data_IF_982513104803
#
_entry.id   IF_982513104803
#
_cell.length_a   1.000
_cell.length_b   1.000
_cell.length_c   1.000
_cell.angle_alpha   90.00
_cell.angle_beta   90.00
_cell.angle_gamma   90.00
#
_symmetry.space_group_name_H-M   'P 1'
#
loop_
_entity.id
_entity.type
_entity.pdbx_description
1 polymer ?
#
# COMPACT_ATOMS: atom_id res chain seq x y z
N UNK A 1 18.15 13.41 26.36
CA UNK A 1 18.96 12.18 25.61
C UNK A 1 18.22 10.98 25.38
N UNK A 2 17.33 10.24 25.87
CA UNK A 2 16.41 9.51 25.58
C UNK A 2 15.30 9.89 23.90
N UNK A 3 15.09 11.27 24.48
CA UNK A 3 14.17 11.90 23.15
C UNK A 3 14.88 11.35 21.71
N UNK A 4 16.44 12.54 21.64
CA UNK A 4 16.79 12.22 20.51
C UNK A 4 17.67 10.46 19.84
N UNK A 5 17.08 9.84 21.26
CA UNK A 5 17.76 8.49 20.76
C UNK A 5 16.64 7.82 20.08
N UNK A 6 15.35 8.43 20.72
CA UNK A 6 14.15 7.64 20.12
C UNK A 6 13.91 7.96 18.98
N UNK A 7 14.19 9.33 18.19
CA UNK A 7 14.82 9.72 16.80
C UNK A 7 15.51 9.02 15.65
N UNK A 8 16.63 8.84 16.58
CA UNK A 8 17.64 7.68 15.78
C UNK A 8 16.80 6.41 15.52
N UNK A 9 16.62 5.65 16.65
CA UNK A 9 15.99 4.61 16.47
C UNK A 9 15.04 4.35 15.22
N UNK A 10 14.39 5.59 15.10
CA UNK A 10 13.04 5.51 14.29
C UNK A 10 13.08 5.70 13.06
N UNK A 11 14.49 6.55 12.62
CA UNK A 11 14.84 6.31 11.21
C UNK A 11 15.37 5.01 11.17
N UNK A 12 16.66 4.64 11.97
CA UNK A 12 17.20 3.49 11.97
C UNK A 12 16.24 2.09 11.69
N UNK A 13 15.14 1.72 12.24
CA UNK A 13 14.09 0.53 12.18
C UNK A 13 13.21 0.87 11.09
N UNK A 14 13.26 2.33 10.85
CA UNK A 14 12.65 2.66 9.45
C UNK A 14 13.72 2.04 8.02
N UNK A 15 14.57 2.58 8.04
CA UNK A 15 16.02 2.23 7.21
C UNK A 15 15.80 1.07 7.19
N UNK A 16 15.72 -0.37 8.38
CA UNK A 16 15.64 -1.73 8.71
C UNK A 16 14.67 -2.25 7.89
N UNK A 17 13.47 -1.55 8.00
CA UNK A 17 12.39 -2.15 7.05
C UNK A 17 12.07 -2.00 6.28
N UNK A 18 12.58 -0.88 5.51
CA UNK A 18 12.54 -0.70 4.32
C UNK A 18 13.16 -1.53 3.25
N UNK A 19 14.58 -1.88 3.57
CA UNK A 19 15.35 -2.75 3.37
C UNK A 19 14.40 -4.40 3.24
N UNK A 20 14.12 -4.54 4.33
CA UNK A 20 13.30 -5.89 4.39
C UNK A 20 12.09 -5.72 3.74
N UNK A 21 11.23 -4.54 3.58
CA UNK A 21 10.33 -4.67 2.36
C UNK A 21 10.76 -4.53 0.57
N UNK A 22 12.13 -3.89 0.52
CA UNK A 22 12.85 -3.98 -0.74
C UNK A 22 12.77 -5.44 -1.40
N UNK A 23 13.66 -6.19 -0.53
CA UNK A 23 14.20 -7.73 -0.32
C UNK A 23 12.98 -8.39 -0.81
N UNK A 24 11.67 -8.47 0.11
CA UNK A 24 10.75 -9.05 0.15
C UNK A 24 10.23 -9.12 -0.78
N UNK A 25 9.98 -7.58 -1.69
CA UNK A 25 9.33 -7.18 -2.99
C UNK A 25 10.23 -8.01 -4.31
N UNK A 26 11.17 -8.38 -4.02
CA UNK A 26 12.40 -8.84 -5.19
C UNK A 26 12.14 -10.36 -4.80
N UNK A 27 12.00 -10.87 -3.55
CA UNK A 27 12.03 -12.49 -3.66
C UNK A 27 10.86 -13.20 -3.67
N UNK A 28 9.63 -12.36 -3.08
CA UNK A 28 8.48 -13.15 -2.97
C UNK A 28 7.55 -12.61 -3.72
N UNK A 29 7.47 -10.95 -4.07
CA UNK A 29 6.02 -10.14 -4.68
C UNK A 29 6.25 -9.75 -6.24
N UNK A 30 7.79 -9.93 -6.52
CA UNK A 30 7.80 -9.84 -8.11
C UNK A 30 8.30 -10.77 -8.81
N UNK A 31 8.53 -12.26 -7.69
CA UNK A 31 8.82 -13.28 -8.59
C UNK A 31 9.80 -13.24 -10.02
N UNK A 32 10.67 -12.52 -10.04
CA UNK A 32 11.32 -12.93 -11.69
C UNK A 32 12.47 -13.76 -11.44
N UNK A 33 12.31 -14.39 -13.18
CA UNK A 33 13.51 -15.47 -12.79
C UNK A 33 14.91 -14.79 -13.03
N UNK A 34 15.11 -14.15 -13.52
CA UNK A 34 16.33 -12.89 -13.36
C UNK A 34 16.24 -11.97 -13.07
N UNK A 35 17.24 -11.37 -12.07
CA UNK A 35 17.17 -10.25 -11.19
C UNK A 35 19.09 -9.97 -11.85
N UNK A 36 18.89 -8.49 -12.49
CA UNK A 36 20.23 -7.71 -12.50
C UNK A 36 21.15 -7.73 -11.06
N UNK A 37 22.49 -8.00 -11.19
CA UNK A 37 23.42 -7.63 -10.18
C UNK A 37 23.09 -6.44 -9.54
N UNK A 38 23.00 -5.07 -10.54
CA UNK A 38 22.92 -3.73 -9.85
C UNK A 38 21.27 -4.02 -9.02
N UNK A 39 20.54 -4.48 -8.99
CA UNK A 39 19.19 -4.69 -8.39
C UNK A 39 19.31 -5.26 -7.11
N UNK A 40 20.64 -6.23 -6.84
CA UNK A 40 21.05 -6.52 -5.75
C UNK A 40 21.95 -5.77 -5.03
N UNK A 41 22.50 -4.94 -5.18
CA UNK A 41 23.30 -4.21 -4.76
C UNK A 41 23.29 -2.80 -4.81
N UNK A 42 22.75 -1.99 -5.72
CA UNK A 42 22.33 -0.50 -5.08
C UNK A 42 21.11 -0.40 -4.86
N UNK A 43 20.79 -0.64 -3.63
CA UNK A 43 19.49 -0.35 -2.98
C UNK A 43 19.12 1.15 -2.01
N UNK A 44 20.33 1.47 -2.13
CA UNK A 44 20.32 3.28 -0.99
C UNK A 44 19.28 3.90 -1.66
N UNK A 45 19.44 4.17 -3.11
CA UNK A 45 17.97 5.57 -3.56
C UNK A 45 16.76 4.60 -3.41
N UNK A 46 15.96 2.91 -3.56
CA UNK A 46 14.83 2.73 -3.36
C UNK A 46 14.63 2.41 -1.62
N UNK A 47 15.53 2.05 -1.03
CA UNK A 47 15.18 1.67 0.18
C UNK A 47 14.74 3.43 0.83
N UNK A 48 15.07 4.56 0.34
CA UNK A 48 14.83 5.88 1.01
C UNK A 48 13.78 6.01 0.52
N UNK A 49 13.57 5.68 -0.79
CA UNK A 49 11.96 6.35 -2.02
C UNK A 49 10.98 5.44 -1.09
N UNK A 50 11.25 3.79 -0.86
CA UNK A 50 10.18 3.09 0.11
C UNK A 50 9.61 4.16 1.19
N UNK A 51 10.99 4.30 2.30
CA UNK A 51 11.02 5.57 3.24
C UNK A 51 10.55 6.24 2.98
N UNK A 52 10.41 6.80 1.88
CA UNK A 52 9.85 8.43 1.98
C UNK A 52 8.07 8.39 1.40
N UNK A 53 7.69 7.42 0.70
CA UNK A 53 6.39 6.78 -0.01
C UNK A 53 5.42 6.19 1.44
N UNK A 54 6.16 5.67 2.53
CA UNK A 54 5.58 5.71 3.47
C UNK A 54 4.48 7.20 4.21
N UNK A 55 5.74 8.12 4.08
CA UNK A 55 5.32 9.42 4.54
C UNK A 55 4.27 10.44 3.55
N UNK A 56 4.18 9.90 2.36
CA UNK A 56 3.17 10.19 1.44
C UNK A 56 1.83 9.63 1.81
N UNK A 57 0.28 10.42 2.21
CA UNK A 57 -0.43 9.74 2.33
C UNK A 57 -1.88 10.54 0.95
N UNK A 58 -2.40 10.02 0.25
CA UNK A 58 -3.05 10.67 -0.37
C UNK A 58 -2.45 11.62 -1.46
N UNK A 59 -1.29 11.65 -2.29
CA UNK A 59 -0.48 12.61 -2.50
C UNK A 59 -0.30 13.59 -1.96
N UNK A 60 -0.06 13.40 -0.24
CA UNK A 60 0.92 14.97 0.61
C UNK A 60 1.19 13.91 1.72
N UNK A 61 2.29 14.51 1.37
CA UNK A 61 3.92 13.98 2.25
C UNK A 61 3.54 14.28 3.76
N UNK A 62 2.89 15.45 3.86
CA UNK A 62 2.37 16.85 5.06
C UNK A 62 1.83 16.02 5.96
N UNK A 63 0.92 15.36 5.71
CA UNK A 63 -0.42 14.19 6.30
C UNK A 63 0.09 13.55 6.67
N UNK A 64 0.78 12.68 5.77
CA UNK A 64 1.29 11.54 6.26
C UNK A 64 2.55 11.73 7.37
N UNK A 65 3.11 12.40 6.90
CA UNK A 65 4.65 13.03 8.08
C UNK A 65 3.99 13.31 9.41
N UNK A 66 2.74 14.10 9.89
CA UNK A 66 2.26 14.11 10.68
C UNK A 66 1.49 13.10 11.43
N UNK A 67 0.66 12.26 11.06
CA UNK A 67 0.27 11.48 11.33
C UNK A 67 1.22 10.03 11.54
N UNK A 68 2.42 10.21 11.05
CA UNK A 68 3.41 8.80 11.33
C UNK A 68 4.16 9.54 12.32
N UNK A 69 4.62 10.84 12.91
CA UNK A 69 5.49 11.31 13.62
C UNK A 69 4.57 11.48 14.98
N UNK A 70 3.03 12.20 14.81
CA UNK A 70 2.32 11.71 15.72
C UNK A 70 1.77 10.67 16.75
N UNK A 71 1.58 9.59 15.88
CA UNK A 71 1.49 8.59 16.41
C UNK A 71 2.53 7.43 17.20
N UNK A 72 3.66 7.75 16.32
CA UNK A 72 5.19 7.51 16.90
C UNK A 72 5.61 8.10 18.08
N UNK A 73 4.75 9.56 18.10
CA UNK A 73 5.19 10.41 19.43
C UNK A 73 4.36 9.92 20.36
N UNK A 74 3.29 9.85 20.26
CA UNK A 74 2.00 9.23 21.29
C UNK A 74 2.69 7.96 21.87
N UNK A 75 3.32 6.85 21.18
CA UNK A 75 3.93 5.67 21.83
C UNK A 75 5.02 5.63 22.60
N UNK A 76 5.60 6.92 22.27
CA UNK A 76 6.70 7.17 22.88
C UNK A 76 6.39 7.93 24.12
N UNK A 77 5.61 8.76 24.62
CA UNK A 77 4.75 9.58 25.61
C UNK A 77 4.00 8.03 26.36
N UNK A 78 3.65 7.37 25.52
CA UNK A 78 3.15 6.19 26.65
C UNK A 78 3.99 4.77 27.49
N UNK A 79 5.30 4.93 26.47
CA UNK A 79 6.29 4.04 27.18
C UNK A 79 6.98 5.15 28.27
N UNK A 80 7.28 6.37 28.38
CA UNK A 80 7.82 7.55 29.08
C UNK A 80 6.66 7.74 30.31
N UNK A 81 5.37 7.12 30.00
CA UNK A 81 4.62 7.38 31.56
C UNK A 81 4.82 6.18 31.95
N UNK A 82 5.49 5.33 31.60
CA UNK A 82 5.80 3.44 32.46
C UNK A 82 6.79 3.79 33.24
N UNK A 83 7.54 5.02 32.77
CA UNK A 83 9.08 5.20 33.25
C UNK A 83 9.07 5.98 34.50
N UNK A 84 7.90 6.95 34.59
CA UNK A 84 7.80 8.09 35.12
C UNK A 84 6.86 7.61 36.36
N UNK A 85 6.19 6.61 36.53
CA UNK A 85 5.40 5.51 37.29
C UNK A 85 6.25 4.90 38.33
N UNK A 86 7.48 5.10 38.26
CA UNK A 86 8.40 4.77 39.11
C UNK A 86 8.60 3.37 39.24
N UNK A 87 7.82 2.56 37.73
CA UNK A 87 8.29 0.81 37.98
C UNK A 87 10.18 0.98 36.93
N UNK A 88 10.95 0.87 38.27
CA UNK A 88 12.42 0.04 38.49
C UNK A 88 12.41 -1.24 39.38
N UNK A 89 11.50 -1.99 39.13
CA UNK A 89 11.12 -3.06 39.28
C UNK A 89 11.09 -4.27 38.15
N UNK A 90 11.42 -6.11 38.56
CA UNK A 90 11.03 -6.58 37.22
C UNK A 90 9.65 -7.30 37.39
N UNK A 91 8.86 -6.49 36.96
CA UNK A 91 7.69 -6.88 36.92
C UNK A 91 6.98 -6.90 35.72
N UNK A 92 5.90 -8.09 35.54
CA UNK A 92 4.99 -8.09 34.44
C UNK A 92 4.16 -6.65 33.61
N UNK A 93 4.05 -5.46 34.48
CA UNK A 93 3.66 -4.45 34.42
C UNK A 93 4.61 -3.27 33.51
N UNK A 94 5.60 -3.61 33.76
CA UNK A 94 6.86 -2.38 32.68
C UNK A 94 6.23 -2.73 31.72
N UNK A 95 6.38 -4.20 31.06
CA UNK A 95 6.07 -4.32 30.23
C UNK A 95 5.46 -3.90 29.29
N UNK A 96 4.23 -3.64 30.03
CA UNK A 96 2.75 -3.20 29.20
C UNK A 96 2.80 -1.88 28.83
N UNK A 97 4.03 -0.94 29.28
CA UNK A 97 3.97 -0.02 28.26
C UNK A 97 4.85 0.05 27.18
N UNK A 98 5.31 -0.85 27.10
CA UNK A 98 6.37 -1.42 25.37
C UNK A 98 5.61 -2.84 24.56
N UNK A 99 4.02 -3.25 24.86
CA UNK A 99 3.68 -3.87 24.62
C UNK A 99 3.43 -2.91 23.02
N UNK A 100 2.90 -3.65 21.91
CA UNK A 100 2.44 -2.75 20.74
C UNK A 100 0.98 -3.17 20.62
N UNK A 101 0.32 -2.48 22.15
CA UNK A 101 -0.95 -2.77 22.08
C UNK A 101 -1.49 -1.98 20.87
N UNK A 102 -1.61 -0.48 20.85
CA UNK A 102 -1.91 0.87 20.21
C UNK A 102 -1.34 -0.09 18.49
N UNK A 103 -0.74 -0.41 18.00
CA UNK A 103 -0.37 -0.84 16.74
C UNK A 103 -1.40 -2.40 17.10
N UNK A 104 -1.57 -3.47 17.82
CA UNK A 104 -2.43 -4.22 17.36
C UNK A 104 -3.82 -3.79 17.81
N UNK A 105 -4.52 -2.85 18.10
CA UNK A 105 -5.53 -2.79 18.18
C UNK A 105 -5.92 -1.86 17.09
N UNK A 106 -5.07 -1.20 16.20
CA UNK A 106 -5.50 -0.42 15.16
C UNK A 106 -5.37 -1.40 14.01
N UNK A 107 -4.10 -2.81 13.90
CA UNK A 107 -4.06 -3.68 13.11
C UNK A 107 -5.40 -4.66 12.85
N UNK A 108 -5.93 -4.65 14.26
CA UNK A 108 -7.07 -5.99 14.21
C UNK A 108 -8.60 -5.09 13.59
N UNK A 109 -8.67 -3.81 14.37
CA UNK A 109 -9.78 -2.76 13.86
C UNK A 109 -9.88 -2.76 12.85
N UNK A 110 -8.91 -2.21 11.91
CA UNK A 110 -8.92 -2.32 10.66
C UNK A 110 -10.04 -2.61 9.79
N UNK A 111 -10.06 -3.37 9.90
CA UNK A 111 -11.06 -4.32 9.02
C UNK A 111 -12.71 -3.58 8.93
N UNK A 112 -13.24 -3.31 10.41
CA UNK A 112 -14.18 -2.80 10.98
C UNK A 112 -14.21 -1.60 10.36
N UNK A 113 -12.52 -0.62 10.68
CA UNK A 113 -12.85 1.06 10.39
C UNK A 113 -13.33 0.97 8.69
N UNK A 114 -12.72 0.07 8.34
CA UNK A 114 -12.73 -0.02 6.84
C UNK A 114 -14.01 -0.09 6.03
N UNK A 115 -15.07 -0.57 6.44
CA UNK A 115 -16.04 -1.29 6.49
C UNK A 115 -16.83 0.19 7.01
N UNK A 116 -16.73 0.68 7.62
CA UNK A 116 -17.13 2.07 8.49
C UNK A 116 -17.30 3.56 7.61
N UNK A 117 -16.09 3.30 6.98
CA UNK A 117 -15.35 4.47 6.36
C UNK A 117 -14.69 4.57 4.91
N UNK A 118 -15.60 3.74 4.37
CA UNK A 118 -15.43 3.19 2.64
C UNK A 118 -15.47 4.62 1.99
N UNK A 119 -14.69 5.04 1.24
CA UNK A 119 -14.85 6.16 0.17
C UNK A 119 -14.30 7.55 0.99
N UNK A 120 -13.76 7.07 2.53
CA UNK A 120 -13.00 8.67 3.22
C UNK A 120 -11.77 8.67 3.25
N UNK A 121 -11.15 9.65 2.57
CA UNK A 121 -9.85 10.10 2.50
C UNK A 121 -9.04 9.67 4.04
N UNK A 122 -9.89 9.42 4.81
CA UNK A 122 -8.84 9.30 6.47
C UNK A 122 -8.64 7.54 6.20
N UNK A 123 -8.89 6.96 5.32
CA UNK A 123 -8.01 5.54 5.07
C UNK A 123 -6.97 5.36 4.53
N UNK A 124 -6.18 6.72 3.83
CA UNK A 124 -5.17 6.81 3.03
C UNK A 124 -4.26 7.18 4.57
N UNK A 125 -4.89 7.79 5.90
CA UNK A 125 -3.95 8.24 6.80
C UNK A 125 -3.41 6.67 7.90
N UNK A 126 -4.20 5.52 7.02
CA UNK A 126 -3.86 3.86 7.84
C UNK A 126 -2.52 3.38 7.56
N UNK A 127 -1.99 3.99 6.28
CA UNK A 127 -0.55 3.32 6.60
C UNK A 127 0.48 3.88 7.35
N UNK A 128 0.45 5.56 6.96
CA UNK A 128 1.68 6.09 8.04
C UNK A 128 1.34 5.80 9.42
N UNK A 129 -0.15 5.69 10.23
CA UNK A 129 -0.54 6.01 11.19
C UNK A 129 -0.05 4.62 12.14
N UNK A 130 -0.25 3.25 11.29
CA UNK A 130 0.38 1.82 11.77
C UNK A 130 1.53 1.58 11.33
N UNK A 131 2.46 2.24 10.82
CA UNK A 131 3.73 2.14 10.99
C UNK A 131 4.26 2.90 12.45
N UNK A 132 4.05 4.25 11.96
CA UNK A 132 4.47 5.06 13.07
C UNK A 132 4.19 4.89 14.31
N UNK A 133 2.89 3.83 14.80
CA UNK A 133 2.45 2.97 15.91
C UNK A 133 3.89 1.42 16.57
N UNK A 134 4.02 1.08 15.05
CA UNK A 134 4.76 -0.21 15.27
C UNK A 134 6.18 0.20 15.23
N UNK A 135 6.77 1.45 14.33
CA UNK A 135 8.15 1.85 14.78
C UNK A 135 8.13 2.81 15.98
N UNK A 136 7.36 3.55 16.04
CA UNK A 136 7.46 4.01 17.64
C UNK A 136 7.25 3.10 18.76
N UNK A 137 6.83 1.94 19.02
CA UNK A 137 6.80 1.06 19.83
C UNK A 137 8.14 0.62 19.72
N UNK A 138 8.68 -0.33 18.88
CA UNK A 138 10.57 -0.57 18.62
C UNK A 138 10.77 0.49 18.99
N UNK A 139 11.10 1.59 18.87
CA UNK A 139 12.01 2.88 18.89
C UNK A 139 12.22 3.37 20.68
N UNK A 140 10.64 3.03 20.81
CA UNK A 140 10.69 3.71 22.46
C UNK A 140 11.52 2.31 23.22
N UNK A 141 10.64 1.19 22.98
CA UNK A 141 11.59 -0.43 23.64
C UNK A 141 13.06 -0.34 23.00
N UNK A 142 13.48 0.18 22.20
CA UNK A 142 15.24 0.24 22.25
C UNK A 142 15.68 1.23 23.58
N UNK A 143 14.97 2.48 23.24
CA UNK A 143 15.66 3.49 24.52
C UNK A 143 15.55 3.20 25.36
N UNK A 144 14.48 2.32 25.67
CA UNK A 144 14.47 1.78 27.25
C UNK A 144 14.94 0.47 27.84
N UNK A 145 14.94 -0.12 26.68
CA UNK A 145 15.90 -1.49 27.14
C UNK A 145 17.17 -1.61 26.51
N UNK A 146 17.78 -0.78 25.65
CA UNK A 146 19.15 -0.96 25.34
C UNK A 146 20.39 -0.55 25.70
N UNK A 147 19.81 0.17 26.91
CA UNK A 147 20.93 1.09 27.60
C UNK A 147 21.04 0.58 28.90
N UNK A 148 20.28 -0.31 29.45
CA UNK A 148 20.40 -0.47 31.17
C UNK A 148 20.22 -1.80 31.78
N UNK A 149 19.46 -2.67 30.96
CA UNK A 149 19.64 -4.10 31.63
C UNK A 149 19.79 -5.47 30.53
N UNK A 150 21.14 -6.73 30.92
CA UNK A 150 21.16 -7.50 30.53
C UNK A 150 20.25 -8.65 30.23
N UNK A 151 19.19 -8.70 29.90
CA UNK A 151 17.87 -9.29 29.47
C UNK A 151 16.95 -8.27 29.02
N UNK A 152 16.38 -7.85 28.24
CA UNK A 152 14.80 -9.11 27.21
C UNK A 152 15.71 -8.94 26.20
N UNK A 153 16.91 -8.97 25.24
CA UNK A 153 16.78 -9.04 23.92
C UNK A 153 15.85 -9.64 22.99
N UNK A 154 15.58 -10.86 23.99
CA UNK A 154 14.82 -12.02 22.89
C UNK A 154 13.00 -11.23 22.61
N UNK A 155 12.75 -11.15 24.00
CA UNK A 155 11.71 -10.05 24.31
C UNK A 155 11.39 -9.40 22.59
N UNK A 156 12.18 -8.18 22.55
CA UNK A 156 12.65 -7.25 21.84
C UNK A 156 12.46 -8.08 20.41
N UNK A 157 13.69 -8.59 20.55
CA UNK A 157 13.11 -9.76 19.25
C UNK A 157 12.26 -10.23 18.52
N UNK A 158 11.35 -10.78 19.42
CA UNK A 158 10.11 -11.37 19.10
C UNK A 158 9.23 -10.05 18.62
N UNK A 159 9.08 -9.14 19.42
CA UNK A 159 8.14 -7.75 18.85
C UNK A 159 8.30 -7.18 17.39
N UNK A 160 10.09 -7.11 17.44
CA UNK A 160 10.67 -6.58 15.96
C UNK A 160 9.90 -8.06 14.99
N UNK A 161 9.82 -9.09 14.77
CA UNK A 161 9.57 -10.30 14.51
C UNK A 161 7.83 -10.22 13.94
N UNK A 162 7.77 -9.83 15.00
CA UNK A 162 5.85 -10.05 14.94
C UNK A 162 5.50 -8.66 14.07
N UNK A 163 6.05 -7.37 14.46
CA UNK A 163 5.59 -6.22 13.71
C UNK A 163 6.24 -5.58 12.02
N UNK A 164 7.58 -6.26 12.18
CA UNK A 164 8.32 -6.28 11.08
C UNK A 164 7.46 -7.04 9.76
N UNK A 165 7.44 -8.35 9.48
CA UNK A 165 6.53 -8.45 8.49
C UNK A 165 5.08 -8.15 8.07
N UNK A 166 4.16 -7.27 8.74
CA UNK A 166 3.04 -6.92 8.51
C UNK A 166 3.52 -5.60 8.20
N UNK A 167 4.29 -4.66 8.64
CA UNK A 167 4.56 -3.59 8.30
C UNK A 167 5.36 -4.08 6.54
N UNK A 168 6.43 -5.03 6.47
CA UNK A 168 6.42 -5.57 4.58
C UNK A 168 5.58 -5.42 3.85
N UNK A 169 4.75 -5.99 3.97
CA UNK A 169 3.11 -6.64 3.69
C UNK A 169 2.63 -4.78 3.32
N UNK A 170 2.72 -4.30 4.17
CA UNK A 170 2.09 -2.81 4.33
C UNK A 170 2.51 -2.25 3.33
N UNK A 171 3.91 -2.02 3.32
CA UNK A 171 4.29 -0.95 2.41
C UNK A 171 4.62 -1.25 0.86
N UNK A 172 4.45 -2.75 0.78
CA UNK A 172 4.40 -3.05 -0.50
C UNK A 172 3.00 -3.32 -0.46
N UNK A 173 2.20 -2.83 0.15
CA UNK A 173 0.84 -2.46 -0.31
C UNK A 173 0.02 -3.84 -1.06
N UNK A 174 0.41 -5.04 -0.40
CA UNK A 174 -0.01 -6.51 -0.29
C UNK A 174 -0.84 -6.60 0.74
N UNK A 175 -1.95 -7.04 0.29
CA UNK A 175 -3.24 -7.62 0.93
C UNK A 175 -2.35 -8.53 2.35
N UNK A 176 -3.37 -8.79 3.79
CA UNK A 176 -3.09 -8.62 4.94
C UNK A 176 -4.38 -9.43 5.34
N UNK A 177 -4.19 -11.20 5.28
CA UNK A 177 -5.19 -11.91 5.67
C UNK A 177 -6.23 -11.69 4.58
N UNK A 178 -6.35 -11.21 3.39
CA UNK A 178 -7.35 -11.21 2.27
C UNK A 178 -7.89 -9.53 2.73
N UNK A 179 -7.43 -8.73 3.39
CA UNK A 179 -7.58 -7.56 3.28
C UNK A 179 -6.86 -6.53 2.95
N UNK A 180 -7.03 -5.53 2.22
CA UNK A 180 -6.31 -4.62 1.58
C UNK A 180 -6.35 -3.26 2.04
N UNK A 181 -4.99 -2.71 3.06
CA UNK A 181 -4.45 -1.34 3.58
C UNK A 181 -4.68 -0.19 2.71
N UNK A 182 -5.06 0.01 1.25
CA UNK A 182 -4.93 0.98 0.35
C UNK A 182 -6.94 1.08 0.60
N UNK A 183 -6.97 2.79 0.53
CA UNK A 183 -8.53 2.87 -0.13
C UNK A 183 -8.31 2.57 -1.69
N UNK A 184 -9.61 1.44 -2.03
CA UNK A 184 -9.99 0.89 -2.63
C UNK A 184 -10.16 2.52 -3.89
N UNK A 185 -9.30 2.55 -5.05
CA UNK A 185 -9.46 3.90 -5.83
C UNK A 185 -10.99 3.89 -5.91
N UNK A 186 -12.28 4.40 -5.84
CA UNK A 186 -13.73 4.09 -6.72
C UNK A 186 -13.31 4.73 -8.05
N UNK A 187 -12.24 4.57 -8.69
CA UNK A 187 -12.15 4.97 -10.39
C UNK A 187 -11.74 3.32 -10.95
N UNK A 188 -13.10 2.77 -11.43
CA UNK A 188 -12.75 1.75 -12.29
C UNK A 188 -12.66 0.04 -11.79
N UNK A 189 -13.79 -0.33 -11.40
CA UNK A 189 -14.43 -1.62 -11.21
C UNK A 189 -15.84 -2.02 -10.89
N UNK A 190 -16.76 -1.78 -11.27
CA UNK A 190 -17.84 -2.57 -11.28
C UNK A 190 -18.78 -2.28 -12.39
N UNK A 191 -18.62 -1.84 -13.55
CA UNK A 191 -19.11 -1.93 -14.88
C UNK A 191 -18.92 -3.19 -15.55
N UNK A 192 -19.34 -4.43 -14.81
CA UNK A 192 -19.00 -5.59 -16.15
C UNK A 192 -19.73 -5.74 -16.83
N UNK A 193 -19.20 -5.77 -17.76
CA UNK A 193 -19.87 -5.91 -19.59
C UNK A 193 -21.17 -6.58 -19.42
N UNK A 194 -21.85 -7.20 -19.07
CA UNK A 194 -22.99 -8.01 -19.38
C UNK A 194 -23.54 -7.57 -20.58
N UNK A 195 -23.13 -8.84 -21.47
CA UNK A 195 -23.31 -9.24 -22.72
C UNK A 195 -24.97 -8.99 -23.00
N UNK A 196 -25.45 -8.00 -23.95
CA UNK A 196 -26.50 -7.69 -24.57
C UNK A 196 -26.49 -7.70 -25.93
N UNK A 197 -26.17 -8.79 -26.46
CA UNK A 197 -26.86 -8.99 -27.94
C UNK A 197 -28.20 -8.85 -28.01
N UNK A 198 -28.86 -8.23 -29.26
CA UNK A 198 -29.98 -8.38 -29.76
C UNK A 198 -31.22 -6.80 -29.72
N UNK A 199 -31.17 -6.40 -30.75
CA UNK A 199 -32.07 -6.18 -31.80
C UNK A 199 -33.34 -5.42 -31.05
N UNK A 200 -33.31 -4.01 -32.12
CA UNK A 200 -34.39 -3.60 -32.52
C UNK A 200 -35.11 -2.40 -31.18
N UNK A 201 -35.10 -1.18 -31.68
CA UNK A 201 -36.58 -0.69 -32.32
C UNK A 201 -36.46 1.33 -31.61
N UNK A 202 -36.26 2.20 -32.52
CA UNK A 202 -37.73 3.13 -32.58
C UNK A 202 -36.68 4.35 -31.82
N UNK A 203 -36.63 5.35 -32.56
CA UNK A 203 -37.45 6.89 -32.30
C UNK A 203 -36.48 7.99 -31.91
N UNK A 204 -36.14 8.88 -33.31
CA UNK A 204 -35.62 10.07 -33.61
C UNK A 204 -36.50 10.94 -34.45
N UNK A 205 -36.78 12.07 -34.00
CA UNK A 205 -37.11 13.01 -34.72
C UNK A 205 -38.75 13.35 -34.39
N UNK A 206 -38.75 14.97 -33.51
CA UNK A 206 -39.55 15.61 -33.70
C UNK A 206 -39.07 16.45 -34.86
N UNK A 207 -39.96 17.21 -35.75
CA UNK A 207 -39.77 18.48 -36.67
C UNK A 207 -39.64 18.23 -38.16
N UNK A 208 -41.01 18.27 -39.03
CA UNK A 208 -41.57 18.90 -40.37
C UNK A 208 -40.58 18.68 -41.64
N UNK A 209 -41.87 17.86 -42.99
CA UNK A 209 -41.37 17.61 -43.84
C UNK A 209 -41.70 19.08 -45.00
N UNK A 210 -40.90 18.93 -46.60
CA UNK A 210 -41.27 19.85 -47.56
C UNK A 210 -39.90 20.05 -47.23
N UNK A 211 -39.54 20.41 -49.14
CA UNK A 211 -40.28 19.85 -50.30
C UNK A 211 -39.25 19.55 -51.42
N UNK A 212 -39.03 19.44 -52.81
CA UNK A 212 -38.83 19.44 -53.51
C UNK A 212 -37.15 18.85 -54.35
N UNK A 213 -37.40 17.91 -55.23
CA UNK A 213 -36.78 17.90 -56.52
C UNK A 213 -35.33 17.35 -57.14
N UNK A 214 -35.89 16.19 -57.88
CA UNK A 214 -35.41 15.80 -59.00
C UNK A 214 -34.14 15.58 -59.29
N UNK A 215 -33.55 14.14 -59.54
CA UNK A 215 -33.04 13.72 -60.81
C UNK A 215 -32.96 12.13 -61.06
N UNK A 216 -33.86 11.70 -62.08
CA UNK A 216 -33.35 10.35 -62.08
C UNK A 216 -32.82 10.45 -63.48
N UNK A 217 -32.13 9.37 -63.66
CA UNK A 217 -31.04 8.60 -65.07
C UNK A 217 -29.40 9.47 -64.95
N UNK A 218 -28.77 8.32 -64.27
CA UNK A 218 -27.17 8.60 -65.19
C UNK A 218 -25.82 7.58 -64.25
N UNK A 219 -25.15 6.31 -64.56
CA UNK A 219 -25.08 5.62 -65.75
C UNK A 219 -24.41 4.47 -65.34
N UNK A 220 -24.68 3.62 -66.28
CA UNK A 220 -24.04 1.86 -65.70
C UNK A 220 -22.84 2.00 -66.28
N UNK A 221 -21.50 1.85 -65.65
CA UNK A 221 -20.65 0.92 -66.37
C UNK A 221 -19.84 -0.17 -65.41
N UNK A 222 -20.15 -1.66 -65.95
CA UNK A 222 -20.03 -3.11 -65.78
C UNK A 222 -18.71 -3.40 -65.64
N UNK A 223 -18.55 -4.60 -65.07
CA UNK A 223 -16.74 -4.80 -64.36
C UNK A 223 -16.03 -6.17 -65.50
N UNK A 224 -14.92 -5.88 -65.08
CA UNK A 224 -13.66 -6.90 -65.97
C UNK A 224 -12.79 -7.13 -64.69
N UNK A 225 -11.96 -7.98 -63.68
CA UNK A 225 -12.00 -9.77 -64.57
C UNK A 225 -10.77 -9.67 -64.94
N UNK A 226 -10.21 -11.27 -63.97
CA UNK A 226 -9.02 -11.60 -63.63
C UNK A 226 -7.74 -11.83 -62.98
N UNK A 227 -7.68 -12.52 -62.26
CA UNK A 227 -5.80 -12.56 -62.26
C UNK A 227 -5.29 -13.32 -60.74
N UNK A 228 -5.75 -14.86 -60.33
CA UNK A 228 -4.84 -16.21 -60.20
C UNK A 228 -3.46 -15.39 -58.59
N UNK A 229 -3.91 -16.07 -58.04
CA UNK A 229 -3.52 -16.80 -56.95
C UNK A 229 -2.10 -17.64 -57.11
N UNK A 230 -1.10 -17.49 -57.07
CA UNK A 230 0.19 -18.46 -56.50
C UNK A 230 0.63 -18.34 -55.12
N UNK A 231 -0.09 -19.82 -54.20
CA UNK A 231 1.20 -20.18 -53.62
C UNK A 231 0.47 -20.66 -52.45
N UNK A 232 -0.66 -21.51 -52.26
CA UNK A 232 -0.79 -22.41 -51.43
C UNK A 232 0.25 -23.02 -50.69
N UNK A 233 -0.48 -23.39 -49.40
CA UNK A 233 -0.25 -24.45 -48.62
C UNK A 233 0.43 -25.93 -48.74
N UNK A 234 1.56 -26.50 -48.69
CA UNK A 234 2.14 -27.77 -48.67
C UNK A 234 3.54 -27.61 -48.56
N UNK A 235 3.90 -27.55 -47.33
CA UNK A 235 5.46 -28.57 -46.79
C UNK A 235 5.34 -28.94 -45.66
N UNK A 236 4.74 -30.09 -45.74
CA UNK A 236 5.05 -30.94 -44.35
C UNK A 236 5.50 -30.76 -42.84
#
# INVERSE_FOLDING_TARGET
>A
MEFFLFLLFLVFFGLVVAVFTYYAKILFFSAKSNYRREELTEIRGDVLRIFLNLLESSGNILYGSLVFFGTALFVWLWSFLGSVLGEKGPGIFEHIFHLPIFFLALFFSYPIIKEAYEGRSILGLTKPALSGLALGNLSSGAVHYGLDRDLYFLFYLLLFFLQAPVLVFLWNQESIFGVSFEPNSSDGSDLDWGRGDDGEAEGSYGMDPMDEDENPLAEESEPYGLGDDPFSDEFK
#
